data_IF_759127221999
#
_entry.id   IF_759127221999
#
_cell.length_a   1.000
_cell.length_b   1.000
_cell.length_c   1.000
_cell.angle_alpha   90.00
_cell.angle_beta   90.00
_cell.angle_gamma   90.00
#
_symmetry.space_group_name_H-M   'P 1'
#
loop_
_entity.id
_entity.type
_entity.pdbx_description
1 polymer ?
#
# COMPACT_ATOMS: atom_id res chain seq x y z
N UNK A 1 4.14 9.56 -6.46
CA UNK A 1 4.84 10.14 -5.31
C UNK A 1 6.08 10.59 -6.33
N UNK A 2 6.38 12.10 -6.27
CA UNK A 2 8.15 12.79 -6.22
C UNK A 2 7.76 14.23 -6.57
N UNK A 3 8.87 14.86 -5.95
CA UNK A 3 8.62 16.63 -5.80
C UNK A 3 8.20 17.09 -7.25
N UNK A 4 7.53 18.10 -7.16
CA UNK A 4 7.59 19.26 -8.03
C UNK A 4 8.81 20.08 -8.22
N UNK A 5 9.60 20.12 -9.46
CA UNK A 5 10.14 21.15 -10.01
C UNK A 5 12.13 20.26 -10.01
N UNK A 6 12.93 20.88 -10.06
CA UNK A 6 14.15 20.22 -10.30
C UNK A 6 14.43 18.80 -10.07
N UNK A 7 14.20 18.27 -9.17
CA UNK A 7 14.67 16.88 -8.36
C UNK A 7 12.89 16.06 -8.73
N UNK A 8 12.17 16.49 -9.75
CA UNK A 8 11.30 15.60 -9.93
C UNK A 8 12.33 14.62 -10.77
N UNK A 9 11.45 13.25 -10.33
CA UNK A 9 11.65 11.86 -10.87
C UNK A 9 12.93 11.02 -9.87
N UNK A 10 13.90 12.14 -9.34
CA UNK A 10 14.85 11.92 -9.01
C UNK A 10 14.72 11.45 -7.25
N UNK A 11 13.96 12.06 -6.83
CA UNK A 11 13.11 11.65 -5.62
C UNK A 11 11.50 10.77 -5.68
N UNK A 12 11.47 9.84 -4.96
CA UNK A 12 10.11 9.05 -4.96
C UNK A 12 9.76 8.11 -3.58
N UNK A 13 8.85 8.18 -3.51
CA UNK A 13 8.12 7.15 -2.38
C UNK A 13 8.41 5.68 -2.48
N UNK A 14 8.61 4.84 -1.58
CA UNK A 14 8.12 3.47 -1.57
C UNK A 14 6.46 3.04 -2.10
N UNK A 15 6.45 2.37 -2.62
CA UNK A 15 5.04 2.00 -2.43
C UNK A 15 4.90 1.16 -1.39
N UNK A 16 3.42 1.03 -1.22
CA UNK A 16 2.55 0.36 -0.08
C UNK A 16 3.33 -0.72 0.26
N UNK A 17 3.20 -1.95 -0.74
CA UNK A 17 3.85 -3.36 0.15
C UNK A 17 5.11 -3.88 -0.53
N UNK A 18 5.81 -2.70 -1.00
CA UNK A 18 7.37 -2.81 -1.62
C UNK A 18 8.15 -2.59 -0.26
N UNK A 19 9.01 -4.13 -0.48
CA UNK A 19 10.24 -3.80 0.84
C UNK A 19 11.44 -3.85 -0.32
N UNK A 20 12.39 -3.77 0.85
CA UNK A 20 13.73 -3.94 0.23
C UNK A 20 14.67 -5.07 0.93
N UNK A 21 15.35 -5.78 0.12
CA UNK A 21 15.81 -7.24 0.29
C UNK A 21 17.40 -6.69 1.13
N UNK A 22 17.66 -7.66 2.03
CA UNK A 22 19.53 -7.20 2.62
C UNK A 22 20.16 -7.19 1.31
N UNK A 23 20.32 -7.19 0.30
CA UNK A 23 21.03 -6.84 -1.00
C UNK A 23 20.74 -5.72 -1.86
N UNK A 24 19.45 -4.56 -0.97
CA UNK A 24 19.30 -3.30 -1.46
C UNK A 24 18.40 -3.44 -2.71
N UNK A 25 18.03 -5.01 -3.38
CA UNK A 25 16.90 -4.76 -4.29
C UNK A 25 15.26 -4.52 -3.89
N UNK A 26 14.43 -3.59 -4.52
CA UNK A 26 12.86 -3.74 -4.53
C UNK A 26 12.68 -5.04 -4.83
N UNK A 27 11.58 -5.82 -4.25
CA UNK A 27 10.48 -7.04 -3.99
C UNK A 27 9.31 -6.09 -4.20
N UNK A 28 8.55 -6.75 -4.20
CA UNK A 28 7.22 -6.43 -3.96
C UNK A 28 6.02 -7.82 -4.11
N UNK A 29 4.89 -7.65 -3.55
CA UNK A 29 4.26 -9.66 -3.67
C UNK A 29 3.33 -9.58 -4.57
N UNK A 30 3.27 -11.05 -4.67
CA UNK A 30 2.24 -11.09 -5.63
C UNK A 30 1.70 -12.63 -5.61
N UNK A 31 -0.02 -12.95 -5.59
CA UNK A 31 -0.16 -13.78 -5.27
C UNK A 31 -0.48 -14.72 -6.52
N UNK A 32 0.07 -16.21 -6.06
CA UNK A 32 0.41 -17.03 -7.52
C UNK A 32 -0.60 -17.68 -8.14
N UNK A 33 -0.43 -17.73 -9.16
CA UNK A 33 -1.61 -18.53 -9.97
C UNK A 33 -1.24 -20.04 -10.34
N UNK A 34 -2.20 -21.07 -10.04
CA UNK A 34 -1.79 -22.61 -10.29
C UNK A 34 -3.02 -23.15 -10.99
N UNK A 35 -3.18 -23.45 -12.72
CA UNK A 35 -4.03 -23.58 -12.97
C UNK A 35 -5.67 -23.01 -13.25
N UNK A 36 -5.38 -21.53 -13.45
CA UNK A 36 -6.52 -20.44 -13.45
C UNK A 36 -7.00 -20.37 -12.37
N UNK A 37 -6.24 -21.05 -11.31
CA UNK A 37 -6.97 -20.46 -9.51
C UNK A 37 -5.90 -19.56 -8.65
N UNK A 38 -6.36 -18.50 -8.74
CA UNK A 38 -5.37 -17.25 -7.38
C UNK A 38 -5.34 -18.26 -6.31
N UNK A 39 -3.96 -18.21 -5.46
CA UNK A 39 -4.16 -19.15 -4.45
C UNK A 39 -4.00 -18.16 -3.50
N UNK A 40 -3.98 -18.69 -2.18
CA UNK A 40 -3.27 -17.75 -1.28
C UNK A 40 -1.92 -17.61 -0.67
N UNK A 41 -1.23 -18.42 -1.62
CA UNK A 41 0.37 -18.17 -1.68
C UNK A 41 1.46 -16.92 -2.10
N UNK A 42 1.74 -16.44 -1.50
CA UNK A 42 2.24 -14.81 -1.82
C UNK A 42 3.71 -15.00 -1.97
N UNK A 43 4.46 -14.73 -3.15
CA UNK A 43 5.87 -15.09 -3.52
C UNK A 43 6.35 -13.41 -3.64
N UNK A 44 7.70 -13.33 -3.35
CA UNK A 44 7.73 -11.38 -3.44
C UNK A 44 8.72 -11.73 -4.77
N UNK A 45 8.53 -11.30 -5.91
CA UNK A 45 9.51 -10.78 -6.74
C UNK A 45 10.47 -9.44 -7.17
N UNK A 46 11.27 -9.21 -6.98
CA UNK A 46 12.25 -8.31 -7.83
C UNK A 46 11.47 -7.97 -9.21
N UNK A 47 12.36 -6.39 -10.10
CA UNK A 47 11.82 -6.63 -11.22
C UNK A 47 12.27 -6.60 -13.20
N UNK A 48 13.02 -7.79 -12.57
CA UNK A 48 13.63 -8.88 -13.34
C UNK A 48 13.07 -10.00 -13.45
N UNK A 49 12.35 -10.77 -12.08
CA UNK A 49 11.40 -11.98 -12.40
C UNK A 49 9.90 -11.53 -12.48
N UNK A 50 9.51 -9.90 -12.28
CA UNK A 50 8.52 -10.08 -12.50
C UNK A 50 8.42 -9.67 -14.06
N UNK A 51 9.39 -9.59 -15.07
CA UNK A 51 9.50 -9.42 -15.79
C UNK A 51 9.31 -10.49 -16.42
N UNK A 52 9.57 -11.59 -16.43
CA UNK A 52 9.40 -13.40 -16.73
C UNK A 52 8.57 -14.08 -16.47
N UNK A 53 7.31 -13.30 -15.89
CA UNK A 53 5.89 -13.45 -15.34
C UNK A 53 4.84 -13.31 -16.22
N UNK A 54 3.73 -13.50 -15.73
CA UNK A 54 2.36 -12.73 -16.92
C UNK A 54 1.63 -12.38 -15.68
N UNK A 55 1.42 -10.91 -14.96
CA UNK A 55 0.70 -10.84 -13.88
C UNK A 55 -0.73 -10.50 -14.27
N UNK A 56 -1.81 -10.61 -13.67
CA UNK A 56 -2.99 -10.43 -14.04
C UNK A 56 -3.30 -9.02 -12.54
N UNK A 57 -4.35 -7.83 -12.89
CA UNK A 57 -4.70 -7.09 -12.30
C UNK A 57 -5.35 -7.33 -11.15
N UNK A 58 -5.16 -6.68 -9.90
CA UNK A 58 -5.88 -6.87 -8.49
C UNK A 58 -7.50 -6.90 -8.49
N UNK A 59 -7.77 -5.92 -9.47
CA UNK A 59 -9.52 -5.66 -9.61
C UNK A 59 -9.86 -6.91 -10.57
N UNK A 60 -9.05 -8.20 -11.23
CA UNK A 60 -9.97 -8.79 -11.90
C UNK A 60 -10.80 -9.57 -11.16
N UNK A 61 -12.35 -9.94 -11.71
CA UNK A 61 -12.86 -10.48 -11.29
C UNK A 61 -12.93 -11.96 -10.52
N UNK A 62 -13.21 -12.64 -9.93
CA UNK A 62 -12.97 -14.10 -9.25
C UNK A 62 -14.48 -14.55 -8.87
N UNK A 63 -14.11 -15.94 -9.03
CA UNK A 63 -15.67 -17.03 -8.64
C UNK A 63 -14.81 -17.18 -6.89
N UNK A 64 -15.87 -18.06 -6.27
CA UNK A 64 -15.85 -18.24 -4.84
C UNK A 64 -14.58 -19.00 -4.53
N UNK A 65 -14.55 -19.66 -5.69
CA UNK A 65 -13.40 -21.03 -5.55
C UNK A 65 -11.71 -20.34 -6.00
N UNK A 66 -12.00 -19.22 -6.20
CA UNK A 66 -10.88 -18.89 -6.36
C UNK A 66 -9.83 -18.09 -8.52
N UNK A 67 -11.13 -19.63 -8.62
CA UNK A 67 -11.05 -19.28 -10.44
C UNK A 67 -11.07 -17.69 -10.94
N UNK A 68 -10.30 -17.30 -12.07
CA UNK A 68 -11.13 -16.29 -12.62
C UNK A 68 -12.21 -16.18 -13.07
N UNK A 69 -13.41 -15.37 -13.51
CA UNK A 69 -14.92 -15.38 -13.59
C UNK A 69 -14.93 -15.21 -14.84
N UNK A 70 -13.67 -14.49 -15.51
CA UNK A 70 -13.80 -14.52 -16.96
C UNK A 70 -12.39 -14.83 -17.70
N UNK A 71 -12.89 -16.08 -18.97
CA UNK A 71 -11.88 -16.10 -19.97
C UNK A 71 -11.16 -15.84 -20.41
N UNK A 72 -10.59 -14.24 -20.27
CA UNK A 72 -9.95 -13.48 -20.57
C UNK A 72 -9.62 -12.41 -19.50
N UNK A 73 -8.40 -12.41 -19.00
CA UNK A 73 -8.03 -11.91 -17.94
C UNK A 73 -6.91 -10.54 -18.59
N UNK A 74 -7.31 -9.13 -18.35
CA UNK A 74 -6.34 -8.23 -18.43
C UNK A 74 -5.04 -8.52 -17.30
N UNK A 75 -3.67 -8.76 -18.27
CA UNK A 75 -2.39 -9.01 -17.53
C UNK A 75 -1.10 -7.78 -17.93
N UNK A 76 -0.60 -7.31 -17.25
CA UNK A 76 0.54 -7.10 -17.58
C UNK A 76 2.00 -7.72 -17.62
N UNK A 77 2.73 -7.61 -19.13
CA UNK A 77 3.59 -8.41 -19.21
C UNK A 77 5.16 -7.51 -19.24
N UNK A 78 6.50 -8.45 -19.70
CA UNK A 78 7.39 -7.49 -19.62
C UNK A 78 7.82 -6.55 -20.62
N UNK A 79 8.28 -5.01 -19.95
CA UNK A 79 7.83 -3.88 -19.78
C UNK A 79 6.62 -3.41 -20.01
N UNK A 80 5.79 -3.65 -19.03
CA UNK A 80 4.52 -2.38 -18.42
C UNK A 80 3.88 -3.13 -19.69
N UNK A 81 3.44 -4.14 -20.96
CA UNK A 81 2.71 -4.06 -22.05
C UNK A 81 1.54 -4.48 -21.34
N UNK A 82 0.18 -3.80 -21.74
CA UNK A 82 -1.08 -4.20 -21.27
C UNK A 82 -1.63 -5.23 -22.16
N UNK A 83 -2.21 -6.43 -21.99
CA UNK A 83 -2.87 -6.96 -22.88
C UNK A 83 -3.81 -8.05 -22.25
N UNK A 84 -5.05 -8.31 -23.16
CA UNK A 84 -6.06 -9.64 -23.04
C UNK A 84 -5.49 -11.42 -23.19
N UNK A 85 -5.44 -11.62 -21.69
CA UNK A 85 -5.14 -12.96 -22.52
C UNK A 85 -5.78 -14.37 -21.93
N UNK A 86 -5.86 -15.06 -22.20
CA UNK A 86 -6.21 -16.81 -21.82
C UNK A 86 -6.07 -16.61 -19.92
N UNK A 87 -7.44 -17.11 -19.00
CA UNK A 87 -6.96 -16.96 -17.55
C UNK A 87 -6.09 -18.13 -17.14
N UNK A 88 -5.92 -19.25 -17.95
CA UNK A 88 -4.95 -19.91 -17.85
C UNK A 88 -3.43 -20.13 -17.96
N UNK A 89 -3.27 -18.83 -19.05
CA UNK A 89 -1.77 -18.25 -18.89
C UNK A 89 -1.23 -17.38 -17.88
N UNK A 90 -1.97 -17.05 -16.89
CA UNK A 90 -1.23 -16.12 -15.74
C UNK A 90 -0.80 -17.19 -14.74
N UNK A 91 0.38 -16.82 -14.62
CA UNK A 91 1.24 -16.81 -13.42
C UNK A 91 0.95 -16.14 -12.06
N UNK A 92 0.83 -14.95 -12.37
CA UNK A 92 0.41 -14.19 -10.97
C UNK A 92 -0.25 -12.84 -11.14
N UNK A 93 -0.87 -12.83 -9.98
CA UNK A 93 -1.64 -11.70 -9.42
C UNK A 93 -1.08 -10.67 -8.62
N UNK A 94 -1.90 -9.27 -8.72
CA UNK A 94 -1.71 -7.88 -7.59
C UNK A 94 -2.24 -8.73 -6.46
N UNK A 95 -1.81 -8.45 -5.49
CA UNK A 95 -2.39 -8.38 -4.00
C UNK A 95 -3.44 -7.18 -3.85
N UNK A 96 -2.93 -6.31 -4.54
CA UNK A 96 -4.09 -5.04 -4.46
C UNK A 96 -3.81 -3.96 -4.84
N UNK A 97 -5.24 -2.83 -5.36
CA UNK A 97 -4.81 -2.11 -6.12
C UNK A 97 -3.45 -1.15 -5.35
N UNK A 98 -3.92 -0.89 -4.39
CA UNK A 98 -2.84 0.11 -3.66
C UNK A 98 -1.50 -0.48 -3.53
N UNK A 99 -0.87 -1.21 -4.52
CA UNK A 99 0.60 -1.76 -4.51
C UNK A 99 0.96 -0.81 -5.21
N UNK A 100 0.25 -0.58 -6.47
CA UNK A 100 1.16 0.83 -6.78
C UNK A 100 1.33 2.19 -6.73
N UNK A 101 0.67 2.53 -5.84
CA UNK A 101 0.99 3.60 -5.25
C UNK A 101 1.96 4.13 -3.60
N UNK A 102 2.62 4.75 -3.55
CA UNK A 102 3.13 5.29 -2.37
C UNK A 102 1.69 4.95 -1.20
N UNK A 103 2.69 4.95 0.22
CA UNK A 103 1.80 5.39 1.41
C UNK A 103 1.26 7.02 1.31
N UNK A 104 1.22 7.62 0.89
CA UNK A 104 0.90 9.11 1.37
C UNK A 104 0.09 9.09 0.47
N UNK A 105 0.09 9.00 -0.90
CA UNK A 105 -1.03 8.71 -2.21
C UNK A 105 -2.02 7.55 -1.72
N UNK A 106 -2.01 6.94 -1.14
CA UNK A 106 -3.00 5.37 -0.64
C UNK A 106 -3.81 6.36 0.51
N UNK A 107 -3.64 7.62 1.35
CA UNK A 107 -4.01 8.21 2.08
C UNK A 107 -5.34 9.32 1.47
N UNK A 108 -5.03 9.33 -0.34
CA UNK A 108 -5.93 10.21 -0.66
C UNK A 108 -7.29 9.26 -0.58
N UNK A 109 -8.29 9.67 0.05
CA UNK A 109 -9.71 9.44 -0.69
C UNK A 109 -10.42 9.66 -2.14
N UNK A 110 -10.78 8.50 -2.44
CA UNK A 110 -11.35 8.98 -3.79
C UNK A 110 -10.33 8.94 -4.82
N UNK A 111 -9.11 8.50 -4.83
CA UNK A 111 -7.92 8.16 -5.22
C UNK A 111 -8.71 8.27 -6.92
N UNK A 112 -8.92 7.11 -7.23
CA UNK A 112 -9.48 6.52 -8.68
C UNK A 112 -10.39 7.45 -9.27
N UNK A 113 -10.83 9.24 -8.74
CA UNK A 113 -11.10 9.85 -9.42
C UNK A 113 -10.43 11.26 -9.66
N UNK A 114 -9.21 10.89 -9.17
CA UNK A 114 -8.33 12.17 -9.43
C UNK A 114 -7.41 11.59 -10.49
N UNK A 115 -6.87 13.47 -11.44
CA UNK A 115 -5.70 13.02 -12.07
C UNK A 115 -4.77 12.38 -11.35
N UNK A 116 -3.66 12.22 -12.45
CA UNK A 116 -2.58 11.51 -11.63
C UNK A 116 -2.02 12.89 -10.84
N UNK A 117 -2.16 13.96 -11.70
CA UNK A 117 -0.76 15.13 -11.63
C UNK A 117 -1.38 16.01 -10.39
N UNK A 118 -2.84 15.75 -10.12
CA UNK A 118 -3.51 16.32 -9.11
C UNK A 118 -3.52 15.72 -7.85
N UNK A 119 -3.54 13.93 -7.92
CA UNK A 119 -2.99 12.85 -7.12
C UNK A 119 -1.68 13.41 -6.37
N UNK A 120 -0.24 13.60 -7.35
CA UNK A 120 0.96 13.89 -7.07
C UNK A 120 0.99 15.35 -5.92
N UNK A 121 0.41 16.09 -6.58
CA UNK A 121 0.23 17.21 -5.86
C UNK A 121 -0.13 17.52 -4.57
N UNK A 122 -1.07 16.48 -4.23
CA UNK A 122 -1.77 16.30 -3.51
C UNK A 122 -1.10 15.49 -1.91
N UNK A 123 -0.51 14.58 -2.82
CA UNK A 123 0.25 14.13 -2.24
C UNK A 123 1.68 14.54 -1.75
N UNK A 124 2.38 15.74 -2.00
CA UNK A 124 3.09 16.48 -1.44
C UNK A 124 2.55 17.09 -0.40
N UNK A 125 1.35 17.70 -0.59
CA UNK A 125 0.64 18.56 0.31
C UNK A 125 0.46 18.26 1.54
N UNK A 126 0.00 16.89 1.83
CA UNK A 126 0.08 16.08 2.85
C UNK A 126 1.33 15.79 3.95
N UNK A 127 2.31 16.04 3.30
CA UNK A 127 3.62 16.19 4.02
C UNK A 127 4.08 17.50 4.51
N UNK A 128 3.52 18.19 4.06
CA UNK A 128 3.36 19.81 4.44
C UNK A 128 2.19 19.78 5.69
N UNK A 129 1.69 19.06 5.84
CA UNK A 129 0.63 19.09 7.31
C UNK A 129 1.29 19.79 8.85
N UNK A 130 0.36 20.61 9.06
CA UNK A 130 0.61 21.21 10.30
C UNK A 130 -0.31 20.47 11.30
N UNK A 131 0.45 20.05 12.57
CA UNK A 131 -0.18 19.40 13.70
C UNK A 131 -1.34 20.47 14.26
N UNK A 132 -2.65 20.14 14.57
CA UNK A 132 -3.55 21.45 14.83
C UNK A 132 -3.55 20.92 16.56
N UNK A 133 -3.85 21.91 17.28
CA UNK A 133 -3.88 22.33 18.89
C UNK A 133 -5.00 20.90 19.35
N UNK A 134 -6.48 20.88 18.56
CA UNK A 134 -7.52 20.11 18.72
C UNK A 134 -7.28 19.03 17.28
N UNK A 135 -6.64 18.03 16.91
CA UNK A 135 -7.35 17.56 15.82
C UNK A 135 -8.64 17.09 15.92
N UNK A 136 -8.90 16.90 15.18
CA UNK A 136 -10.74 16.18 15.08
C UNK A 136 -10.23 14.98 13.54
N UNK A 137 -10.89 13.72 13.76
CA UNK A 137 -11.07 12.66 13.51
C UNK A 137 -11.86 12.78 11.86
N UNK A 138 -11.10 12.36 10.50
CA UNK A 138 -11.57 12.73 9.46
C UNK A 138 -12.50 12.09 9.39
N UNK A 139 -13.93 12.99 8.19
CA UNK A 139 -15.21 12.02 8.26
C UNK A 139 -15.06 11.40 7.04
N UNK A 140 -14.17 11.42 6.22
CA UNK A 140 -13.76 10.69 4.78
C UNK A 140 -12.65 10.23 5.13
N UNK A 141 -12.01 9.05 4.92
CA UNK A 141 -10.51 8.96 4.83
C UNK A 141 -10.24 7.38 4.40
N UNK A 142 -9.20 6.44 4.46
CA UNK A 142 -9.10 5.37 3.64
C UNK A 142 -8.55 4.18 4.17
N UNK A 143 -8.59 4.54 5.67
CA UNK A 143 -8.74 3.15 6.63
C UNK A 143 -7.15 3.33 7.24
N UNK A 144 -5.91 4.01 6.38
CA UNK A 144 -5.01 4.03 6.47
C UNK A 144 -3.85 4.95 7.52
N UNK A 145 -4.74 5.76 7.86
CA UNK A 145 -4.83 6.99 8.73
C UNK A 145 -3.99 6.18 10.07
N UNK A 146 -5.12 5.74 10.63
CA UNK A 146 -4.71 5.23 12.01
C UNK A 146 -3.18 4.28 12.10
N UNK A 147 -3.35 2.96 11.48
CA UNK A 147 -1.95 2.32 11.25
C UNK A 147 -0.62 3.53 10.73
N UNK A 148 -1.05 4.13 9.65
CA UNK A 148 0.08 5.16 9.67
C UNK A 148 0.48 5.96 10.85
N UNK A 149 -0.66 6.45 11.75
CA UNK A 149 0.05 7.22 12.84
C UNK A 149 0.49 6.67 13.69
N UNK A 150 0.80 5.17 14.03
CA UNK A 150 1.40 4.31 14.80
C UNK A 150 2.34 3.81 14.23
N UNK A 151 3.08 3.54 13.03
CA UNK A 151 3.99 2.87 11.99
C UNK A 151 5.13 4.34 12.03
N UNK A 152 4.64 5.77 12.17
CA UNK A 152 5.21 6.22 11.91
C UNK A 152 6.32 6.91 13.35
N UNK A 153 5.79 6.47 14.39
CA UNK A 153 6.76 6.73 15.65
C UNK A 153 6.68 7.59 16.15
N UNK A 154 5.66 8.73 15.78
CA UNK A 154 5.79 9.92 16.27
C UNK A 154 4.61 10.39 17.71
N UNK A 155 3.92 8.93 17.72
CA UNK A 155 2.81 8.90 18.45
C UNK A 155 3.52 7.40 19.50
N UNK A 156 3.23 8.48 21.32
CA UNK A 156 3.74 7.43 21.91
C UNK A 156 2.49 6.21 22.54
N UNK A 157 3.01 4.80 21.90
CA UNK A 157 1.48 3.86 22.46
C UNK A 157 1.88 3.35 23.92
N UNK A 158 0.50 3.33 24.47
CA UNK A 158 0.57 2.42 25.56
C UNK A 158 1.13 1.34 25.47
N UNK A 159 2.21 0.28 26.26
CA UNK A 159 2.68 -0.67 25.89
C UNK A 159 1.61 -1.92 26.56
N UNK A 160 0.72 -1.71 27.47
CA UNK A 160 -0.39 -2.43 28.58
C UNK A 160 -1.23 -1.50 28.88
N UNK A 161 -2.54 -2.70 29.07
CA UNK A 161 -3.74 -2.04 29.17
C UNK A 161 -3.71 -1.22 30.86
N UNK A 162 -4.24 -0.42 31.19
CA UNK A 162 -4.08 0.62 32.56
C UNK A 162 -4.74 1.36 32.77
N UNK A 163 -4.71 2.11 34.21
CA UNK A 163 -5.67 3.12 34.24
C UNK A 163 -4.84 4.41 34.31
N UNK A 164 -4.66 5.77 33.57
CA UNK A 164 -3.56 7.14 33.97
C UNK A 164 -3.84 7.14 35.22
N UNK A 165 -2.59 7.41 36.38
CA UNK A 165 -3.34 8.11 37.42
C UNK A 165 -2.31 9.59 37.39
N UNK A 166 -1.49 9.58 36.60
CA UNK A 166 -1.11 10.88 37.04
C UNK A 166 -0.53 11.28 35.09
N UNK A 167 -0.66 12.72 34.75
CA UNK A 167 -0.56 13.15 33.59
C UNK A 167 0.02 14.67 34.11
N UNK A 168 0.99 15.19 33.73
CA UNK A 168 2.54 16.54 33.53
C UNK A 168 2.27 16.67 32.12
N UNK A 169 3.36 17.68 31.79
CA UNK A 169 3.39 18.30 30.70
C UNK A 169 4.47 17.10 29.59
N UNK A 170 5.16 16.38 30.78
CA UNK A 170 6.05 15.41 30.14
C UNK A 170 6.28 13.91 30.41
N UNK A 171 5.19 13.93 31.50
CA UNK A 171 5.15 11.95 31.68
C UNK A 171 4.07 12.32 32.05
N UNK A 172 3.28 11.11 31.29
CA UNK A 172 2.04 10.47 31.68
C UNK A 172 2.56 8.94 32.24
N UNK A 173 2.22 8.55 33.66
CA UNK A 173 2.06 7.23 34.88
C UNK A 173 0.76 6.58 34.37
N UNK A 174 1.12 5.53 33.36
CA UNK A 174 0.18 4.35 33.60
C UNK A 174 -0.13 3.47 34.65
N UNK A 175 -0.74 3.20 35.66
CA UNK A 175 -0.95 2.05 36.18
C UNK A 175 -1.26 1.01 35.74
N UNK A 176 -0.77 -0.02 35.14
CA UNK A 176 -0.96 -1.64 34.16
C UNK A 176 -2.32 -2.54 35.01
N UNK A 177 -2.76 -3.54 34.01
CA UNK A 177 -4.00 -4.16 35.01
C UNK A 177 -2.78 -5.51 35.53
N UNK A 178 -1.53 -5.87 35.58
CA UNK A 178 -1.10 -6.37 35.57
C UNK A 178 -0.35 -6.12 37.11
N UNK A 179 -0.12 -5.35 37.38
CA UNK A 179 0.51 -4.86 39.28
C UNK A 179 1.89 -4.08 38.35
#
# INVERSE_FOLDING_TARGET
ETPEGPNIGLIGGLATYARVTAFGFIETPYRKVVNGKVSDKVDYLTADEEDEHVIAQANAPLNEDGSFAEARVLVRRRGGEVEYISADEVDYMDVSPRQMVSVATAMIPFLEHDDANRALMGSNMMRQAVPLMRPESPLVGTGMEWRNAIDAGDVIMSKSAGVVTEVSSDEVTVMTNDG
#
